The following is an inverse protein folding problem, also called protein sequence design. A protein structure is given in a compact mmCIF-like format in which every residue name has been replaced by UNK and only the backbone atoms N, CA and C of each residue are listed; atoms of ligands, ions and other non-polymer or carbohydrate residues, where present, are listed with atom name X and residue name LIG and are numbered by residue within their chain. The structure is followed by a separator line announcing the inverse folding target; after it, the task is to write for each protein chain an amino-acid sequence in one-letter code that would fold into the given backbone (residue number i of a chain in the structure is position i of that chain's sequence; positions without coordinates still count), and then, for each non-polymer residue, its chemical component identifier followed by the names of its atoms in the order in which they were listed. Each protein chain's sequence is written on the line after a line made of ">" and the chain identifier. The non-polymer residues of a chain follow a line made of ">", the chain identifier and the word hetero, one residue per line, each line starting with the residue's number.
data_IF_600096240193
#
_entry.id   IF_600096240193
#
_cell.length_a   1.000
_cell.length_b   1.000
_cell.length_c   1.000
_cell.angle_alpha   90.00
_cell.angle_beta   90.00
_cell.angle_gamma   90.00
#
_symmetry.space_group_name_H-M   'P 1'
#
loop_
_entity.id
_entity.type
_entity.pdbx_description
1 polymer ?
#
# COMPACT_ATOMS: atom_id res chain seq x y z
N UNK A 1 -4.59 6.72 36.54
CA UNK A 1 -3.84 5.48 36.53
C UNK A 1 -4.17 4.66 34.99
N UNK A 2 -4.30 4.53 34.14
CA UNK A 2 -4.64 4.12 33.01
C UNK A 2 -3.20 4.52 32.06
N UNK A 3 -2.47 3.20 31.79
CA UNK A 3 -1.42 2.69 30.77
C UNK A 3 -2.83 2.14 29.63
N UNK A 4 -2.64 3.53 28.73
CA UNK A 4 -3.42 3.16 27.39
C UNK A 4 -2.34 2.95 26.71
N UNK A 5 -1.86 1.55 26.29
CA UNK A 5 -1.46 0.61 25.90
C UNK A 5 -1.19 1.54 23.96
N UNK A 6 0.11 1.75 23.56
CA UNK A 6 0.58 2.33 22.44
C UNK A 6 0.44 1.70 21.17
N UNK A 7 0.03 -0.38 21.49
CA UNK A 7 -0.50 -1.03 20.97
C UNK A 7 -2.00 -0.73 20.31
N UNK A 8 -2.33 -0.35 21.19
CA UNK A 8 -4.03 -0.46 21.21
C UNK A 8 -4.55 0.91 20.51
N UNK A 9 -3.78 1.89 20.38
CA UNK A 9 -3.89 3.34 19.07
C UNK A 9 -3.78 2.92 18.09
N UNK A 10 -2.17 2.14 17.52
CA UNK A 10 -2.13 1.65 15.89
C UNK A 10 -2.75 0.32 16.04
N UNK A 11 -3.38 -0.73 16.88
CA UNK A 11 -4.42 -1.10 16.92
C UNK A 11 -5.94 -0.79 16.26
N UNK A 12 -6.19 0.72 16.73
CA UNK A 12 -7.41 1.20 16.27
C UNK A 12 -7.60 1.97 15.21
N UNK A 13 -6.79 2.06 14.57
CA UNK A 13 -6.32 2.33 13.18
C UNK A 13 -6.37 1.48 12.21
N UNK A 14 -6.15 0.21 12.64
CA UNK A 14 -5.87 -1.26 12.39
C UNK A 14 -7.24 -2.06 12.97
N UNK A 15 -8.53 -1.70 13.71
CA UNK A 15 -9.52 -2.21 13.84
C UNK A 15 -10.67 -1.21 13.79
N UNK A 16 -10.96 -1.21 12.18
CA UNK A 16 -12.30 -0.85 11.93
C UNK A 16 -13.29 -1.49 12.92
N UNK A 17 -14.61 -1.02 13.65
CA UNK A 17 -15.17 -1.58 14.31
C UNK A 17 -15.83 -3.21 13.69
N UNK A 18 -16.21 -3.67 14.40
CA UNK A 18 -16.88 -5.32 14.07
C UNK A 18 -18.63 -4.40 14.34
N UNK A 19 -19.53 -3.75 13.50
CA UNK A 19 -20.19 -4.05 13.62
C UNK A 19 -21.23 -4.76 12.13
N UNK A 20 -21.35 -6.31 12.97
CA UNK A 20 -21.75 -7.61 12.36
C UNK A 20 -23.71 -7.03 11.98
N UNK A 21 -23.97 -6.50 10.75
CA UNK A 21 -25.18 -6.13 10.43
C UNK A 21 -25.38 -7.78 9.61
N UNK A 22 -26.01 -8.77 10.26
CA UNK A 22 -26.46 -9.89 9.48
C UNK A 22 -27.51 -9.25 8.78
N UNK A 23 -26.85 -9.51 7.20
CA UNK A 23 -27.85 -9.17 6.25
C UNK A 23 -28.54 -10.92 5.74
N UNK A 24 -29.90 -10.94 6.27
CA UNK A 24 -30.54 -12.49 5.77
C UNK A 24 -30.44 -12.59 4.55
N UNK A 25 -30.28 -13.20 3.64
CA UNK A 25 -30.31 -13.12 2.37
C UNK A 25 -31.31 -14.02 2.28
N UNK A 26 -32.37 -13.28 1.49
CA UNK A 26 -33.46 -13.81 1.23
C UNK A 26 -33.56 -14.65 0.16
N UNK A 27 -33.98 -15.89 -0.14
CA UNK A 27 -33.81 -16.84 -1.38
C UNK A 27 -33.90 -16.42 -2.75
N UNK A 28 -32.95 -16.41 -3.71
CA UNK A 28 -33.39 -16.55 -4.99
C UNK A 28 -33.45 -18.08 -5.24
N UNK A 29 -34.15 -18.62 -5.54
CA UNK A 29 -34.52 -19.98 -6.18
C UNK A 29 -33.96 -19.83 -7.71
N UNK A 30 -33.05 -20.81 -8.03
CA UNK A 30 -32.62 -21.10 -9.44
C UNK A 30 -33.49 -22.04 -10.32
N UNK A 31 -34.09 -21.83 -11.37
CA UNK A 31 -34.79 -22.95 -11.96
C UNK A 31 -33.64 -24.05 -12.47
N UNK A 32 -34.42 -25.49 -12.71
CA UNK A 32 -33.33 -26.41 -13.19
C UNK A 32 -33.66 -26.85 -14.46
N UNK A 33 -32.15 -27.09 -15.11
CA UNK A 33 -32.20 -27.95 -16.26
C UNK A 33 -32.37 -27.07 -17.75
N UNK A 34 -31.39 -26.90 -18.59
CA UNK A 34 -31.43 -27.10 -19.89
C UNK A 34 -30.55 -27.69 -20.44
N UNK A 35 -30.84 -28.98 -21.20
CA UNK A 35 -30.46 -29.71 -22.29
C UNK A 35 -29.57 -29.52 -22.81
N UNK A 36 -28.45 -30.47 -22.59
CA UNK A 36 -28.04 -30.99 -24.12
C UNK A 36 -27.77 -30.33 -25.16
N UNK A 37 -26.64 -30.02 -25.47
CA UNK A 37 -25.91 -29.62 -26.59
C UNK A 37 -24.46 -30.67 -26.52
N UNK A 38 -24.42 -30.87 -27.89
CA UNK A 38 -23.22 -32.10 -28.47
C UNK A 38 -22.16 -31.41 -28.33
N UNK A 39 -20.72 -32.45 -27.35
CA UNK A 39 -19.22 -32.32 -27.45
C UNK A 39 -19.46 -32.62 -28.39
N UNK A 40 -18.02 -31.14 -28.77
CA UNK A 40 -16.97 -31.63 -30.04
C UNK A 40 -15.70 -32.34 -29.66
N UNK A 41 -15.18 -33.50 -30.65
CA UNK A 41 -14.33 -34.52 -30.75
C UNK A 41 -12.81 -33.68 -29.81
N UNK A 42 -12.17 -34.37 -29.36
CA UNK A 42 -10.99 -33.98 -28.35
C UNK A 42 -10.47 -33.78 -29.03
N UNK A 43 -9.73 -33.58 -30.42
CA UNK A 43 -8.78 -33.18 -31.38
C UNK A 43 -8.45 -31.74 -31.96
N UNK A 44 -9.29 -31.02 -31.71
CA UNK A 44 -9.24 -29.52 -32.15
C UNK A 44 -9.37 -28.48 -31.16
N UNK A 45 -9.51 -28.97 -29.97
CA UNK A 45 -9.49 -28.15 -28.65
C UNK A 45 -7.90 -27.54 -28.29
N UNK A 46 -7.14 -28.81 -28.73
CA UNK A 46 -5.50 -28.27 -27.97
C UNK A 46 -4.79 -27.12 -29.20
N UNK A 47 -5.11 -26.87 -30.29
CA UNK A 47 -4.19 -26.30 -31.72
C UNK A 47 -5.49 -24.70 -30.98
N UNK A 48 -6.40 -24.70 -31.27
CA UNK A 48 -7.15 -23.25 -30.98
C UNK A 48 -7.23 -23.06 -29.45
N UNK A 49 -6.74 -23.35 -28.32
CA UNK A 49 -6.35 -23.05 -26.99
C UNK A 49 -4.77 -22.62 -27.04
N UNK A 50 -3.99 -22.99 -27.82
CA UNK A 50 -2.50 -22.71 -27.49
C UNK A 50 -2.41 -20.79 -28.19
N UNK A 51 -2.98 -20.73 -29.52
CA UNK A 51 -3.05 -19.70 -30.68
C UNK A 51 -3.63 -18.68 -29.53
N UNK A 52 -4.93 -18.90 -29.18
CA UNK A 52 -5.54 -17.53 -28.75
C UNK A 52 -5.47 -16.96 -27.25
N UNK A 53 -4.29 -18.07 -26.01
CA UNK A 53 -3.16 -18.03 -25.53
C UNK A 53 -2.44 -16.88 -25.65
N UNK A 54 -1.68 -17.26 -27.04
CA UNK A 54 0.20 -16.80 -26.91
C UNK A 54 -0.25 -15.49 -27.56
N UNK A 55 -2.03 -14.66 -28.46
CA UNK A 55 -2.03 -13.89 -28.71
C UNK A 55 -2.74 -12.90 -27.92
N UNK A 56 -3.16 -13.39 -26.80
CA UNK A 56 -3.60 -12.76 -25.39
C UNK A 56 -2.68 -12.28 -24.41
N UNK A 57 -1.58 -13.45 -24.55
CA UNK A 57 0.05 -12.57 -23.89
C UNK A 57 0.61 -11.60 -24.13
N UNK A 58 0.83 -11.59 -25.88
CA UNK A 58 1.27 -10.99 -26.99
C UNK A 58 0.68 -9.34 -26.52
N UNK A 59 -0.55 -9.24 -26.63
CA UNK A 59 -1.62 -8.04 -26.41
C UNK A 59 -1.85 -7.45 -24.90
N UNK A 60 -1.42 -8.59 -23.98
CA UNK A 60 -0.82 -7.77 -22.41
C UNK A 60 0.42 -7.18 -22.59
N UNK A 61 1.53 -7.92 -22.92
CA UNK A 61 2.85 -7.04 -23.40
C UNK A 61 2.95 -5.97 -24.05
N UNK A 62 1.84 -5.97 -24.68
CA UNK A 62 1.68 -4.65 -25.44
C UNK A 62 1.38 -3.21 -24.93
N UNK A 63 -0.05 -3.81 -24.01
CA UNK A 63 -0.34 -2.72 -23.13
C UNK A 63 0.47 -1.98 -21.97
N UNK A 64 1.09 -3.76 -21.37
CA UNK A 64 1.92 -3.47 -20.18
C UNK A 64 3.28 -2.35 -20.52
N UNK A 65 3.93 -2.80 -21.84
CA UNK A 65 4.83 -1.88 -22.40
C UNK A 65 4.68 -0.28 -22.22
N UNK A 66 3.23 -0.28 -22.97
CA UNK A 66 2.78 1.38 -23.31
C UNK A 66 1.94 1.73 -21.82
N UNK A 67 1.82 0.99 -20.73
CA UNK A 67 1.45 1.70 -19.35
C UNK A 67 2.68 1.81 -18.69
N UNK A 68 4.11 1.23 -18.87
CA UNK A 68 5.35 1.20 -18.05
C UNK A 68 6.11 2.50 -18.78
N UNK A 69 5.98 3.02 -20.16
CA UNK A 69 5.92 4.11 -20.38
C UNK A 69 5.40 5.50 -20.16
N UNK A 70 4.09 5.13 -19.50
CA UNK A 70 3.70 6.14 -19.20
C UNK A 70 3.89 5.99 -17.54
N UNK A 71 4.24 5.44 -16.39
CA UNK A 71 4.03 5.36 -15.10
C UNK A 71 5.26 4.90 -14.57
N UNK A 72 6.67 4.60 -15.36
CA UNK A 72 7.97 4.57 -14.65
C UNK A 72 8.27 6.01 -14.54
N UNK A 73 9.25 6.52 -13.51
CA UNK A 73 9.70 7.54 -13.44
C UNK A 73 10.52 8.10 -14.72
N UNK A 74 10.39 8.62 -15.46
CA UNK A 74 11.66 9.56 -16.24
C UNK A 74 13.15 9.34 -15.53
N UNK A 75 14.05 8.83 -16.46
CA UNK A 75 15.57 8.96 -16.02
C UNK A 75 15.71 10.78 -15.46
N UNK A 76 15.50 12.06 -15.32
CA UNK A 76 15.64 12.98 -15.17
C UNK A 76 14.93 13.27 -14.22
N UNK A 77 13.68 12.69 -13.86
CA UNK A 77 12.94 12.47 -12.59
C UNK A 77 13.53 11.86 -11.28
N UNK A 78 14.10 10.75 -11.79
CA UNK A 78 14.54 10.03 -10.93
C UNK A 78 16.05 10.37 -10.71
N UNK A 79 16.73 11.15 -11.85
CA UNK A 79 18.29 12.07 -11.45
C UNK A 79 17.80 13.12 -10.11
N UNK A 80 16.91 13.76 -10.36
CA UNK A 80 16.39 15.15 -9.55
C UNK A 80 16.03 14.60 -8.06
N UNK A 81 15.39 13.35 -7.56
CA UNK A 81 14.77 12.68 -6.15
C UNK A 81 16.01 12.69 -5.86
N UNK A 82 17.19 11.63 -6.50
CA UNK A 82 18.38 11.07 -5.75
C UNK A 82 19.13 12.69 -5.70
N UNK A 83 19.11 13.24 -6.31
CA UNK A 83 19.78 14.57 -5.80
C UNK A 83 19.57 15.41 -4.71
N UNK A 84 18.10 15.31 -4.56
CA UNK A 84 17.58 16.03 -3.76
C UNK A 84 17.82 15.02 -2.51
N UNK A 85 17.17 13.83 -2.24
CA UNK A 85 17.08 13.10 -1.09
C UNK A 85 18.66 13.00 -1.04
N UNK A 86 19.72 12.94 -1.63
CA UNK A 86 21.00 12.98 -1.19
C UNK A 86 21.43 14.63 -0.37
N UNK A 87 21.02 15.37 -0.59
CA UNK A 87 21.10 16.65 0.04
C UNK A 87 20.16 16.93 1.22
N UNK A 88 19.10 16.02 1.01
CA UNK A 88 18.35 16.42 2.54
C UNK A 88 19.10 15.23 4.06
N UNK A 89 19.57 14.01 2.97
CA UNK A 89 20.33 13.11 3.63
C UNK A 89 21.68 13.41 4.55
N UNK A 90 22.51 14.54 3.80
CA UNK A 90 23.48 15.35 4.56
C UNK A 90 23.19 16.26 5.21
N UNK A 91 21.80 17.03 5.03
CA UNK A 91 21.80 18.06 6.30
C UNK A 91 21.39 17.03 7.02
N UNK A 92 20.62 16.52 7.57
CA UNK A 92 20.24 15.67 8.32
C UNK A 92 21.49 15.04 9.28
N UNK A 93 22.40 13.97 8.54
CA UNK A 93 23.31 13.70 8.82
C UNK A 93 24.64 15.06 9.37
N UNK A 94 24.51 16.19 9.56
CA UNK A 94 25.15 17.18 10.00
C UNK A 94 24.42 17.68 11.47
N UNK A 95 23.05 17.47 11.01
CA UNK A 95 21.98 17.71 12.27
C UNK A 95 22.32 16.91 13.48
N UNK A 96 22.00 15.80 13.20
CA UNK A 96 22.53 14.56 13.96
C UNK A 96 24.01 14.67 15.10
N UNK A 97 25.29 14.84 13.64
CA UNK A 97 26.09 15.74 14.25
C UNK A 97 26.67 16.50 15.17
N UNK A 98 25.57 17.48 15.49
CA UNK A 98 25.60 18.08 16.70
C UNK A 98 24.22 18.02 17.49
N UNK A 99 24.21 16.14 18.28
CA UNK A 99 23.46 16.13 18.96
C UNK A 99 24.49 15.31 19.97
N UNK A 100 24.28 15.32 21.21
CA UNK A 100 24.69 14.81 22.25
C UNK A 100 24.78 12.99 22.44
N UNK A 101 23.88 12.36 21.62
CA UNK A 101 23.44 10.93 20.98
C UNK A 101 23.82 10.59 19.78
N UNK A 102 24.47 9.40 19.80
CA UNK A 102 25.04 8.83 18.47
C UNK A 102 23.56 8.53 17.85
N UNK A 103 23.42 9.13 16.52
CA UNK A 103 22.25 8.22 15.67
C UNK A 103 22.91 8.45 14.03
N UNK A 104 21.71 7.95 13.13
CA UNK A 104 22.13 7.74 12.02
C UNK A 104 21.01 8.27 10.55
N UNK A 105 21.20 8.41 10.24
CA UNK A 105 19.90 8.82 9.05
C UNK A 105 19.90 7.99 7.35
N UNK A 106 19.19 7.58 7.58
CA UNK A 106 18.51 6.13 6.23
C UNK A 106 17.78 6.99 5.47
N UNK A 107 17.42 6.97 4.28
CA UNK A 107 16.53 6.93 3.14
C UNK A 107 15.55 5.33 2.92
N UNK A 108 13.88 5.41 3.15
CA UNK A 108 13.32 4.25 3.39
C UNK A 108 12.71 4.72 2.71
N UNK A 109 11.36 3.95 2.23
CA UNK A 109 10.24 3.68 1.42
C UNK A 109 10.44 4.03 -0.06
N UNK A 110 9.12 3.70 -1.21
CA UNK A 110 9.50 3.56 -2.25
C UNK A 110 10.42 4.40 -2.85
N UNK A 111 10.83 5.73 -2.53
CA UNK A 111 11.67 6.52 -3.54
C UNK A 111 13.28 5.66 -3.33
N UNK A 112 13.31 5.22 -2.07
CA UNK A 112 14.75 4.30 -1.95
C UNK A 112 14.84 3.50 -2.83
N UNK A 113 13.76 2.86 -2.36
CA UNK A 113 13.99 1.41 -3.48
C UNK A 113 13.40 1.40 -5.28
N UNK A 114 13.34 2.40 -5.42
CA UNK A 114 12.44 3.05 -6.94
C UNK A 114 11.14 2.21 -7.43
N UNK A 115 10.58 2.07 -6.13
CA UNK A 115 8.93 1.41 -6.61
C UNK A 115 7.88 2.37 -6.42
N UNK A 116 8.31 3.79 -6.76
CA UNK A 116 7.67 5.04 -7.15
C UNK A 116 6.86 5.15 -8.08
N UNK A 117 5.36 5.26 -8.20
CA UNK A 117 5.12 5.72 -9.51
C UNK A 117 4.98 7.17 -10.02
N UNK A 118 5.35 7.70 -11.21
CA UNK A 118 5.84 8.85 -11.98
C UNK A 118 5.01 9.82 -11.50
N UNK A 119 5.36 10.86 -10.56
CA UNK A 119 4.46 11.89 -10.13
C UNK A 119 4.11 11.60 -8.51
N UNK A 120 4.44 10.72 -8.20
CA UNK A 120 4.77 10.46 -6.52
C UNK A 120 5.97 11.04 -6.00
N UNK A 121 5.87 12.22 -4.74
CA UNK A 121 6.61 12.68 -4.80
C UNK A 121 7.57 12.68 -3.34
N UNK A 122 7.24 11.41 -2.22
CA UNK A 122 7.39 11.44 -1.31
C UNK A 122 8.68 10.41 -1.03
N UNK A 123 9.60 11.87 -0.37
CA UNK A 123 11.20 11.05 0.08
C UNK A 123 10.77 11.25 1.86
N UNK A 124 11.41 9.68 2.14
CA UNK A 124 10.75 8.76 3.97
C UNK A 124 12.25 9.15 3.85
N UNK A 125 12.70 9.92 5.35
CA UNK A 125 14.13 9.99 5.85
C UNK A 125 13.99 9.86 7.28
N UNK A 126 14.43 8.36 7.45
CA UNK A 126 14.43 8.11 9.50
C UNK A 126 15.52 8.16 9.78
N UNK A 127 15.67 9.28 10.92
CA UNK A 127 16.81 9.32 11.62
C UNK A 127 16.75 8.06 12.99
N UNK A 128 17.60 7.34 13.21
CA UNK A 128 18.05 6.02 14.09
C UNK A 128 18.56 6.71 15.06
N UNK A 129 17.86 6.31 16.00
CA UNK A 129 18.44 6.54 17.50
C UNK A 129 18.89 4.73 18.53
N UNK A 130 19.68 5.09 19.47
CA UNK A 130 19.94 4.49 20.33
C UNK A 130 18.53 3.31 20.75
N UNK A 131 18.16 2.07 21.23
CA UNK A 131 17.15 1.52 21.28
C UNK A 131 16.63 1.59 22.87
N UNK A 132 17.96 2.35 23.69
CA UNK A 132 17.58 2.96 25.09
C UNK A 132 17.68 4.03 25.32
N UNK A 133 17.19 4.89 24.11
CA UNK A 133 17.20 6.37 23.79
C UNK A 133 15.69 6.68 24.88
N UNK A 134 15.42 7.66 25.44
CA UNK A 134 13.83 7.21 26.74
C UNK A 134 13.16 8.48 25.10
N UNK A 135 12.17 8.09 25.08
CA UNK A 135 10.92 8.32 24.52
C UNK A 135 10.99 10.11 24.50
N UNK A 136 10.93 10.63 25.34
CA UNK A 136 10.94 12.45 25.68
C UNK A 136 12.50 12.81 24.99
N UNK A 137 13.52 12.19 24.81
CA UNK A 137 14.78 12.84 24.09
C UNK A 137 14.29 12.48 22.73
N UNK A 138 14.03 11.30 22.27
CA UNK A 138 13.98 10.61 20.89
C UNK A 138 13.21 11.97 20.01
N UNK A 139 11.85 12.46 20.87
CA UNK A 139 11.12 12.89 20.11
C UNK A 139 11.76 14.38 20.07
N UNK A 140 12.13 14.99 21.49
CA UNK A 140 13.30 16.53 21.17
C UNK A 140 14.24 16.42 20.03
N UNK A 141 14.82 15.38 19.85
CA UNK A 141 16.13 15.09 19.04
C UNK A 141 15.42 14.67 17.43
N UNK A 142 14.30 14.14 17.16
CA UNK A 142 13.47 14.06 15.84
C UNK A 142 13.64 15.62 15.78
N UNK A 143 12.24 16.16 16.26
CA UNK A 143 11.97 17.69 15.59
C UNK A 143 13.11 17.90 15.67
N UNK A 144 14.04 18.48 16.75
CA UNK A 144 15.23 19.32 16.30
C UNK A 144 16.00 18.86 15.29
N UNK A 145 16.30 17.44 14.69
CA UNK A 145 17.29 17.22 13.12
C UNK A 145 15.75 17.94 12.33
N UNK A 146 14.50 17.23 12.30
CA UNK A 146 13.86 17.43 11.39
C UNK A 146 13.66 19.02 10.88
N UNK A 147 13.48 19.79 12.13
CA UNK A 147 13.31 21.87 11.79
C UNK A 147 14.80 22.09 11.48
N UNK A 148 16.06 21.46 11.39
CA UNK A 148 16.73 21.71 10.82
C UNK A 148 17.51 21.29 9.26
N UNK A 149 17.08 20.44 8.96
CA UNK A 149 16.52 19.79 7.65
C UNK A 149 15.23 20.91 6.72
N UNK A 150 14.70 20.98 7.56
CA UNK A 150 13.30 21.56 7.20
C UNK A 150 12.45 22.70 7.96
N UNK A 151 13.13 23.57 7.79
CA UNK A 151 13.22 24.52 8.98
C UNK A 151 11.95 25.77 8.49
N UNK A 152 10.43 25.32 7.63
CA UNK A 152 9.69 25.66 7.54
C UNK A 152 8.26 24.35 7.30
N UNK A 153 9.07 23.44 7.51
CA UNK A 153 8.32 22.04 7.49
C UNK A 153 7.35 22.14 9.01
N UNK A 154 6.23 21.27 8.85
CA UNK A 154 5.84 21.39 10.37
C UNK A 154 4.99 19.96 11.09
N UNK A 155 5.00 19.99 12.16
CA UNK A 155 5.22 18.77 12.96
C UNK A 155 3.68 17.65 12.79
N UNK A 156 4.19 17.00 12.57
CA UNK A 156 2.81 15.52 12.31
C UNK A 156 3.32 14.54 13.56
N UNK A 157 2.07 13.55 13.56
CA UNK A 157 2.06 12.98 14.43
C UNK A 157 1.39 11.51 13.98
N UNK A 158 2.59 10.75 14.26
CA UNK A 158 2.17 9.11 14.32
C UNK A 158 2.39 8.17 15.21
N UNK A 159 3.16 7.02 15.73
CA UNK A 159 3.36 7.23 16.98
C UNK A 159 4.04 8.02 17.62
N UNK A 160 5.29 8.78 17.09
CA UNK A 160 6.03 9.79 17.60
C UNK A 160 6.20 10.93 16.45
N UNK A 161 6.30 12.43 17.32
CA UNK A 161 6.13 13.33 16.37
C UNK A 161 7.04 13.33 15.44
N UNK A 162 6.78 13.89 14.11
CA UNK A 162 8.12 13.68 13.25
C UNK A 162 7.89 15.51 12.31
N UNK A 163 8.97 16.02 11.67
CA UNK A 163 8.48 17.31 10.77
C UNK A 163 8.42 16.35 9.63
N UNK A 164 7.23 17.02 8.77
CA UNK A 164 6.93 16.96 7.41
C UNK A 164 7.08 18.14 6.90
N UNK A 165 7.48 17.95 5.03
CA UNK A 165 7.44 19.56 4.50
C UNK A 165 7.76 19.31 3.03
N UNK A 166 7.85 20.62 2.62
CA UNK A 166 8.38 20.30 1.08
C UNK A 166 9.61 20.76 0.49
N UNK A 167 10.61 20.36 -0.28
CA UNK A 167 11.67 20.41 -0.52
C UNK A 167 11.76 20.40 -2.30
N UNK A 168 12.12 21.51 -2.56
CA UNK A 168 12.56 21.33 -4.22
C UNK A 168 11.20 20.53 -4.69
N UNK A 169 10.07 20.84 -4.58
CA UNK A 169 8.77 20.34 -4.75
C UNK A 169 8.22 18.65 -4.93
N UNK A 170 9.48 18.08 -3.82
CA UNK A 170 9.11 16.63 -3.00
C UNK A 170 8.62 17.06 -1.93
N UNK A 171 7.37 16.19 -0.93
CA UNK A 171 7.28 16.17 -0.04
C UNK A 171 8.27 15.30 0.89
N UNK A 172 8.32 15.80 2.04
CA UNK A 172 9.61 15.03 2.81
C UNK A 172 9.16 14.44 4.21
N UNK A 173 9.17 13.63 4.43
CA UNK A 173 8.98 13.65 5.90
C UNK A 173 10.33 12.83 7.05
N UNK A 174 10.33 13.83 8.03
CA UNK A 174 11.58 12.87 8.80
C UNK A 174 11.38 12.58 10.17
N UNK A 175 11.49 11.19 10.25
CA UNK A 175 10.85 10.17 11.18
C UNK A 175 11.72 9.65 11.92
N UNK A 176 11.63 10.03 13.25
CA UNK A 176 12.66 9.43 14.01
C UNK A 176 12.33 7.89 14.57
N UNK A 177 13.07 7.56 15.27
CA UNK A 177 13.01 5.78 15.20
C UNK A 177 14.21 5.15 15.62
N UNK A 178 13.70 4.03 17.03
CA UNK A 178 14.95 3.41 17.07
C UNK A 178 15.43 2.69 16.15
N UNK A 179 17.09 2.62 16.51
CA UNK A 179 17.86 1.90 15.78
C UNK A 179 18.00 0.08 16.86
N UNK A 180 17.00 -0.78 16.24
CA UNK A 180 16.91 -1.79 16.98
C UNK A 180 17.41 -3.01 16.45
N UNK A 181 17.61 -4.09 16.77
CA UNK A 181 18.81 -4.90 16.25
C UNK A 181 17.93 -6.85 15.37
N UNK A 182 15.90 -6.26 16.30
CA UNK A 182 15.31 -7.44 15.38
C UNK A 182 13.69 -6.90 15.69
N UNK A 183 13.14 -7.06 15.67
CA UNK A 183 11.20 -7.19 15.74
C UNK A 183 10.91 -7.46 17.18
N UNK A 184 11.40 -8.28 17.52
CA UNK A 184 11.54 -8.59 18.98
C UNK A 184 11.69 -7.42 20.22
N UNK A 185 12.65 -6.51 19.41
CA UNK A 185 13.32 -5.58 20.26
C UNK A 185 12.54 -4.01 19.87
N UNK A 186 10.85 -4.14 19.22
CA UNK A 186 10.86 -2.85 18.68
C UNK A 186 10.12 -1.96 19.71
N UNK A 187 10.66 -0.58 20.13
CA UNK A 187 9.67 0.12 20.86
C UNK A 187 8.63 0.67 20.51
N UNK A 188 8.39 0.72 19.32
CA UNK A 188 7.85 1.43 18.81
C UNK A 188 7.04 0.77 17.25
N UNK A 189 6.22 0.97 16.28
CA UNK A 189 5.80 0.42 15.30
C UNK A 189 6.37 1.32 14.04
N UNK A 190 6.86 2.64 14.17
CA UNK A 190 8.03 3.04 13.03
C UNK A 190 9.19 2.43 13.26
N UNK A 191 9.84 1.87 14.50
CA UNK A 191 11.06 1.82 14.23
C UNK A 191 11.07 0.18 13.01
N UNK A 192 9.78 -0.23 13.00
CA UNK A 192 9.88 -1.74 12.07
C UNK A 192 10.06 -0.95 10.25
N UNK A 193 9.90 -0.53 10.16
CA UNK A 193 10.01 0.71 8.66
C UNK A 193 11.54 0.34 7.97
N UNK A 194 12.39 0.57 8.70
CA UNK A 194 14.30 0.33 8.28
C UNK A 194 14.14 -1.55 8.23
N UNK A 195 13.50 -1.95 9.25
CA UNK A 195 13.20 -3.24 8.84
C UNK A 195 12.96 -4.06 7.07
N UNK A 196 11.77 -3.69 7.25
CA UNK A 196 10.75 -3.36 5.99
C UNK A 196 11.70 -3.15 4.40
N UNK A 197 12.46 -2.16 4.67
CA UNK A 197 13.05 -1.64 3.43
C UNK A 197 14.28 -2.16 3.11
N UNK A 198 14.92 -2.64 4.73
CA UNK A 198 16.17 -4.08 4.32
C UNK A 198 15.92 -4.82 3.20
N UNK A 199 14.66 -5.40 4.23
CA UNK A 199 13.96 -6.57 3.03
C UNK A 199 13.86 -6.63 1.76
N UNK A 200 12.88 -5.67 1.54
CA UNK A 200 12.80 -5.45 -0.14
C UNK A 200 14.02 -4.89 -0.58
N UNK A 201 14.39 -4.32 -0.08
CA UNK A 201 16.22 -3.96 -0.98
C UNK A 201 16.90 -5.07 -1.61
N UNK A 202 17.22 -6.07 -0.47
CA UNK A 202 17.56 -7.61 -0.99
C UNK A 202 17.12 -8.14 -2.02
N UNK A 203 15.62 -7.45 -2.23
CA UNK A 203 14.72 -9.01 -2.96
C UNK A 203 13.98 -8.26 -4.09
N UNK A 204 14.62 -6.90 -4.08
CA UNK A 204 13.54 -6.34 -5.63
C UNK A 204 15.26 -5.92 -6.43
N UNK A 205 15.20 -6.49 -7.37
CA UNK A 205 15.95 -5.70 -8.82
C UNK A 205 15.60 -4.98 -9.73
N UNK A 206 15.87 -4.25 -10.95
CA UNK A 206 15.20 -3.11 -11.00
C UNK A 206 13.90 -3.57 -11.94
N UNK A 207 13.65 -5.00 -12.20
CA UNK A 207 12.90 -5.53 -12.95
C UNK A 207 11.59 -5.80 -11.64
N UNK A 208 11.57 -6.39 -11.26
CA UNK A 208 10.71 -6.38 -10.08
C UNK A 208 10.11 -5.20 -9.71
N UNK A 209 11.40 -4.15 -9.73
CA UNK A 209 11.18 -2.78 -8.97
C UNK A 209 10.35 -2.13 -9.80
N UNK A 210 10.09 -2.52 -11.32
CA UNK A 210 9.40 -1.48 -12.34
C UNK A 210 7.85 -2.48 -12.44
N UNK A 211 8.00 -4.02 -11.62
CA UNK A 211 6.97 -4.72 -11.96
C UNK A 211 5.69 -4.49 -10.86
N UNK A 212 6.38 -3.43 -10.07
CA UNK A 212 5.58 -2.76 -8.24
C UNK A 212 4.98 -1.64 -8.70
N UNK A 213 5.53 -1.20 -9.60
CA UNK A 213 4.81 0.81 -10.24
C UNK A 213 4.01 -0.12 -10.88
N UNK A 214 4.11 -1.18 -12.02
CA UNK A 214 3.04 -1.36 -12.46
C UNK A 214 2.00 -1.62 -11.82
N UNK A 215 2.00 -2.95 -10.67
CA UNK A 215 1.18 -2.86 -9.60
C UNK A 215 0.75 -1.89 -9.00
N UNK A 216 1.20 -1.40 -8.63
CA UNK A 216 0.77 0.38 -8.07
C UNK A 216 0.15 1.35 -8.77
N UNK A 217 0.19 1.68 -9.49
CA UNK A 217 -0.82 2.08 -11.26
C UNK A 217 -1.75 0.83 -11.18
N UNK A 218 -1.73 -0.05 -11.28
CA UNK A 218 -3.08 -1.12 -11.43
C UNK A 218 -4.10 -0.85 -10.35
N UNK A 219 -3.27 -1.10 -8.99
CA UNK A 219 -4.46 -0.89 -7.99
C UNK A 219 -5.16 0.57 -7.75
N UNK A 220 -4.25 1.58 -7.72
CA UNK A 220 -4.62 2.94 -8.04
C UNK A 220 -5.31 2.94 -8.93
N UNK A 221 -5.66 2.53 -10.16
CA UNK A 221 -6.49 2.17 -11.24
C UNK A 221 -7.95 1.73 -11.02
N UNK A 222 -7.54 0.70 -10.20
CA UNK A 222 -9.16 -0.22 -9.80
C UNK A 222 -9.60 0.39 -8.71
N UNK A 223 -8.69 1.48 -7.85
CA UNK A 223 -9.71 1.89 -6.86
C UNK A 223 -9.07 1.10 -5.65
N UNK A 224 -8.06 0.49 -5.44
CA UNK A 224 -7.35 -0.63 -4.49
C UNK A 224 -6.25 -0.22 -3.84
N UNK A 225 -5.57 0.57 -3.93
CA UNK A 225 -4.60 1.18 -3.44
C UNK A 225 -4.83 1.94 -2.13
N UNK A 226 -4.35 1.73 -0.69
CA UNK A 226 -3.57 2.72 0.06
C UNK A 226 -4.54 2.07 0.97
N UNK A 227 -3.80 2.10 2.07
CA UNK A 227 -4.26 0.96 3.62
C UNK A 227 -4.88 2.32 4.69
N UNK A 228 -4.98 3.72 4.36
CA UNK A 228 -6.15 4.32 5.33
C UNK A 228 -7.58 3.64 5.72
N UNK A 229 -7.81 4.03 6.27
CA UNK A 229 -9.84 3.51 6.64
C UNK A 229 -10.62 3.63 5.76
N UNK A 230 -9.91 4.57 4.80
CA UNK A 230 -11.06 4.99 4.01
C UNK A 230 -11.54 3.82 2.78
N UNK A 231 -9.71 3.36 2.34
CA UNK A 231 -9.49 2.72 1.47
C UNK A 231 -9.81 1.62 1.67
N UNK A 232 -9.10 1.08 2.99
CA UNK A 232 -8.94 -0.29 3.38
C UNK A 232 -8.25 -1.13 2.16
N UNK A 233 -7.21 -1.05 1.21
CA UNK A 233 -7.01 -1.45 0.27
C UNK A 233 -5.26 -2.17 0.50
N UNK A 234 -4.85 -2.35 -0.96
CA UNK A 234 -3.20 -2.42 -0.71
C UNK A 234 -2.42 -1.28 -0.21
N UNK A 235 -1.65 -1.42 1.09
CA UNK A 235 -0.38 -0.99 1.68
C UNK A 235 0.97 -0.83 0.02
N UNK A 236 1.59 0.43 -0.11
CA UNK A 236 2.70 0.31 -0.97
C UNK A 236 3.81 -1.35 -0.33
N UNK A 237 3.78 -1.31 0.62
CA UNK A 237 4.70 -2.74 1.72
C UNK A 237 4.02 -3.94 1.11
N UNK A 238 2.25 -4.26 1.32
CA UNK A 238 2.10 -5.34 0.85
C UNK A 238 2.44 -5.56 -0.66
N UNK A 239 2.06 -4.35 -1.19
CA UNK A 239 1.88 -4.41 -3.19
C UNK A 239 3.47 -4.94 -3.29
N UNK A 240 4.52 -4.39 -2.78
CA UNK A 240 6.11 -5.14 -2.89
C UNK A 240 6.35 -6.37 -2.66
N UNK A 241 5.81 -6.68 -1.45
CA UNK A 241 5.55 -7.89 -1.21
C UNK A 241 5.44 -8.99 -1.61
N UNK A 242 4.21 -8.85 -2.29
CA UNK A 242 3.07 -9.87 -2.91
C UNK A 242 4.16 -9.65 -4.76
N UNK A 243 4.51 -8.60 -5.24
CA UNK A 243 5.37 -8.51 -6.61
C UNK A 243 6.71 -9.43 -6.19
N UNK A 244 7.24 -9.33 -5.08
CA UNK A 244 8.44 -9.99 -4.94
C UNK A 244 8.22 -11.32 -5.08
N UNK A 245 7.28 -11.72 -3.82
CA UNK A 245 6.77 -13.60 -3.84
C UNK A 245 6.45 -13.90 -4.46
N UNK A 246 5.84 -13.34 -5.41
CA UNK A 246 5.10 -13.98 -6.79
C UNK A 246 5.80 -13.97 -8.22
N UNK A 247 7.19 -13.15 -7.88
CA UNK A 247 8.06 -12.78 -8.80
C UNK A 247 7.54 -11.86 -9.72
N UNK A 248 6.73 -11.25 -9.88
CA UNK A 248 6.38 -9.78 -10.65
C UNK A 248 4.79 -9.84 -11.03
N UNK A 249 4.53 -8.44 -11.84
CA UNK A 249 3.22 -8.16 -11.36
C UNK A 249 2.26 -9.21 -12.56
N UNK A 250 2.99 -9.97 -13.17
CA UNK A 250 2.02 -10.76 -14.63
C UNK A 250 1.67 -11.80 -13.54
N UNK A 251 3.00 -12.81 -13.12
CA UNK A 251 2.67 -13.84 -11.84
C UNK A 251 1.06 -13.41 -10.84
N UNK A 252 1.58 -12.20 -10.15
CA UNK A 252 0.77 -11.83 -8.98
C UNK A 252 -0.70 -12.11 -9.93
N UNK A 253 -0.97 -10.90 -11.20
CA UNK A 253 -2.64 -11.37 -11.50
C UNK A 253 -2.98 -12.59 -11.76
N UNK A 254 -1.65 -13.20 -12.59
CA UNK A 254 -1.95 -14.45 -13.41
C UNK A 254 -2.42 -15.59 -11.76
N UNK A 255 -1.78 -15.22 -10.61
CA UNK A 255 -2.26 -16.21 -9.44
C UNK A 255 -3.33 -15.53 -8.55
N UNK A 256 -3.59 -14.28 -8.73
CA UNK A 256 -4.93 -13.93 -7.76
C UNK A 256 -6.13 -13.84 -8.34
N UNK A 257 -6.48 -14.38 -9.41
CA UNK A 257 -7.48 -14.89 -10.40
C UNK A 257 -8.78 -16.18 -9.86
N UNK A 258 -7.58 -17.08 -8.96
CA UNK A 258 -7.16 -18.01 -8.62
C UNK A 258 -7.48 -18.44 -7.03
N UNK A 259 -7.37 -16.86 -6.69
CA UNK A 259 -7.19 -16.69 -5.22
C UNK A 259 -8.51 -17.73 -4.33
N UNK A 260 -8.79 -18.18 -3.59
CA UNK A 260 -9.83 -18.64 -2.74
C UNK A 260 -9.38 -18.26 -1.00
N UNK A 261 -10.15 -17.60 -0.44
CA UNK A 261 -9.83 -16.50 0.44
C UNK A 261 -10.59 -17.89 1.56
N UNK A 262 -9.82 -17.83 2.99
CA UNK A 262 -8.77 -17.31 3.14
C UNK A 262 -7.21 -17.50 2.17
N UNK A 263 -6.68 -16.46 2.08
CA UNK A 263 -5.27 -16.92 0.92
C UNK A 263 -4.21 -16.49 2.42
N UNK A 264 -3.00 -17.13 2.25
CA UNK A 264 -2.00 -16.91 3.50
C UNK A 264 -0.64 -17.23 2.17
N UNK A 265 0.25 -16.28 2.42
CA UNK A 265 1.52 -16.06 2.77
C UNK A 265 2.49 -15.88 3.44
N UNK A 266 3.69 -16.76 3.75
CA UNK A 266 4.42 -17.15 4.52
C UNK A 266 5.76 -16.68 4.27
N UNK A 267 6.33 -15.81 3.38
CA UNK A 267 7.76 -15.94 2.62
C UNK A 267 9.08 -16.18 3.74
N UNK A 268 8.61 -16.51 4.65
CA UNK A 268 10.14 -17.18 5.71
C UNK A 268 9.33 -18.29 6.10
N UNK A 269 8.26 -18.72 6.24
CA UNK A 269 7.90 -19.66 6.94
C UNK A 269 8.16 -19.90 8.05
N UNK A 270 7.60 -18.52 8.92
CA UNK A 270 7.97 -18.50 10.65
C UNK A 270 6.76 -17.99 11.34
N UNK A 271 5.70 -18.34 10.80
CA UNK A 271 4.40 -17.62 11.28
C UNK A 271 4.16 -18.01 12.79
N UNK A 272 4.03 -17.28 13.73
CA UNK A 272 3.75 -17.65 15.30
C UNK A 272 2.07 -17.25 15.85
N UNK A 273 1.27 -17.17 14.74
CA UNK A 273 -0.20 -16.66 15.33
C UNK A 273 -1.20 -16.98 13.61
N UNK A 274 -2.15 -17.47 14.29
CA UNK A 274 -3.01 -17.74 12.99
C UNK A 274 -3.69 -16.35 13.08
N UNK A 275 -4.18 -16.30 11.52
CA UNK A 275 -5.21 -14.58 11.82
C UNK A 275 -6.49 -15.14 10.59
N UNK A 276 -7.21 -14.43 10.89
CA UNK A 276 -8.91 -14.73 10.44
C UNK A 276 -9.09 -13.71 9.56
N UNK A 277 -7.95 -13.11 8.79
CA UNK A 277 -7.93 -12.57 7.25
C UNK A 277 -8.37 -12.49 6.19
N UNK A 278 -9.16 -12.36 5.00
CA UNK A 278 -9.65 -12.32 3.69
C UNK A 278 -8.18 -12.96 3.19
N UNK A 279 -6.57 -12.13 3.18
CA UNK A 279 -5.43 -12.28 2.90
C UNK A 279 -4.42 -12.07 4.00
N UNK A 280 -4.01 -13.18 4.13
CA UNK A 280 -2.52 -13.43 5.37
C UNK A 280 -1.26 -13.19 5.09
N UNK A 281 -0.39 -12.19 4.69
CA UNK A 281 0.90 -11.82 4.14
C UNK A 281 1.62 -11.89 5.36
N UNK A 282 1.97 -12.91 5.74
CA UNK A 282 3.18 -12.97 7.34
C UNK A 282 4.07 -11.93 7.26
N UNK A 283 4.60 -10.86 8.16
CA UNK A 283 5.49 -10.08 7.94
C UNK A 283 6.70 -10.57 8.11
N UNK A 284 7.64 -10.94 6.93
CA UNK A 284 9.06 -11.08 6.75
C UNK A 284 10.02 -10.84 7.94
N UNK A 285 9.26 -9.53 8.87
CA UNK A 285 10.17 -9.37 9.50
C UNK A 285 9.48 -9.34 11.63
N UNK A 286 8.11 -9.74 11.29
CA UNK A 286 7.53 -9.91 12.72
C UNK A 286 6.53 -10.80 12.33
N UNK A 287 6.45 -12.20 12.90
CA UNK A 287 6.17 -13.52 12.43
C UNK A 287 4.81 -13.26 13.40
N UNK A 288 4.68 -12.26 13.92
CA UNK A 288 3.22 -12.16 14.72
C UNK A 288 2.16 -11.05 14.10
N UNK A 289 2.69 -10.30 12.96
CA UNK A 289 2.36 -9.72 12.15
C UNK A 289 1.38 -10.13 10.96
N UNK A 290 0.43 -9.63 10.42
CA UNK A 290 -0.54 -10.00 9.21
C UNK A 290 -0.18 -8.52 8.63
N UNK A 291 0.52 -8.35 7.34
CA UNK A 291 1.08 -7.20 6.43
C UNK A 291 -0.27 -6.75 5.69
N UNK A 292 -0.87 -7.67 5.88
CA UNK A 292 -2.45 -7.74 4.74
C UNK A 292 -3.65 -6.94 5.82
N UNK A 293 -3.51 -6.58 7.43
CA UNK A 293 -4.48 -6.62 8.31
C UNK A 293 -5.84 -5.83 8.25
N UNK A 294 -4.82 -4.49 7.44
CA UNK A 294 -5.81 -3.57 6.64
C UNK A 294 -7.20 -4.04 5.57
N UNK A 295 -6.25 -4.82 4.67
CA UNK A 295 -6.64 -5.21 3.27
C UNK A 295 -8.44 -6.01 3.27
N UNK A 296 -9.50 -5.09 3.31
CA UNK A 296 -11.00 -5.49 3.44
C UNK A 296 -11.06 -6.34 2.22
N UNK A 297 -12.28 -7.43 2.33
CA UNK A 297 -12.72 -8.45 1.32
C UNK A 297 -13.26 -7.95 0.01
N UNK A 298 -13.36 -6.96 0.30
CA UNK A 298 -14.25 -6.24 -1.19
C UNK A 298 -12.99 -5.69 -2.05
N UNK A 299 -12.39 -5.16 -1.00
CA UNK A 299 -11.24 -4.48 -2.25
C UNK A 299 -10.31 -5.86 -2.36
N UNK A 300 -9.83 -7.00 -1.82
CA UNK A 300 -9.03 -7.88 -2.41
C UNK A 300 -10.22 -8.83 -3.66
N UNK A 301 -11.50 -8.85 -3.19
CA UNK A 301 -12.56 -9.46 -4.64
C UNK A 301 -12.54 -8.24 -5.70
N UNK A 302 -12.50 -6.89 -5.39
CA UNK A 302 -12.00 -5.98 -6.91
C UNK A 302 -10.65 -6.14 -7.26
N UNK A 303 -9.81 -6.41 -6.75
CA UNK A 303 -8.41 -6.97 -7.20
C UNK A 303 -8.61 -8.19 -7.94
N UNK A 304 -9.23 -9.46 -7.62
CA UNK A 304 -9.38 -10.79 -8.21
C UNK A 304 -10.54 -10.33 -9.44
N UNK A 305 -11.05 -9.56 -9.42
CA UNK A 305 -12.08 -9.63 -10.75
C UNK A 305 -11.29 -8.45 -11.77
N UNK A 306 -10.30 -7.45 -11.46
CA UNK A 306 -9.55 -6.47 -12.41
C UNK A 306 -8.43 -7.08 -12.98
N UNK A 307 -7.96 -8.70 -12.04
CA UNK A 307 -7.39 -9.41 -12.38
C UNK A 307 -7.55 -10.38 -13.54
N UNK A 308 -8.55 -11.15 -13.47
CA UNK A 308 -9.69 -11.40 -14.54
C UNK A 308 -9.55 -11.07 -15.61
N UNK A 309 -10.12 -10.02 -15.30
CA UNK A 309 -10.72 -8.86 -16.39
C UNK A 309 -9.01 -8.23 -17.31
N UNK A 310 -8.04 -7.73 -16.34
CA UNK A 310 -7.05 -7.68 -17.15
C UNK A 310 -6.60 -8.74 -18.62
N UNK A 311 -6.36 -9.69 -17.64
CA UNK A 311 -5.72 -11.22 -18.40
C UNK A 311 -7.20 -11.83 -19.43
N UNK A 312 -8.30 -11.20 -19.49
CA UNK A 312 -9.43 -11.72 -20.89
C UNK A 312 -8.96 -10.59 -21.29
N UNK A 313 -8.61 -9.57 -21.00
CA UNK A 313 -9.26 -7.89 -22.10
C UNK A 313 -8.03 -7.13 -21.22
N UNK A 314 -6.69 -7.21 -22.47
CA UNK A 314 -5.98 -6.29 -21.63
C UNK A 314 -6.08 -4.86 -22.22
N UNK A 315 -5.80 -4.24 -21.44
CA UNK A 315 -6.34 -2.33 -21.56
C UNK A 315 -6.21 -1.66 -20.34
N UNK A 316 -5.06 -0.20 -21.35
CA UNK A 316 -4.29 0.79 -20.03
C UNK A 316 -5.21 1.32 -19.39
N UNK A 317 -6.34 1.24 -19.48
CA UNK A 317 -7.95 1.70 -18.69
C UNK A 317 -7.74 1.59 -17.35
N UNK A 318 -7.58 0.50 -17.44
CA UNK A 318 -7.42 -0.38 -15.65
C UNK A 318 -5.96 0.52 -14.93
N UNK A 319 -5.29 0.96 -15.51
CA UNK A 319 -4.25 1.53 -14.70
C UNK A 319 -4.70 3.10 -14.63
N UNK A 320 -5.29 3.36 -15.35
CA UNK A 320 -6.01 4.51 -14.72
C UNK A 320 -7.04 5.14 -13.62
N UNK A 321 -6.31 5.88 -12.67
CA UNK A 321 -7.15 5.82 -11.51
C UNK A 321 -8.57 6.85 -12.26
N UNK A 322 -10.06 6.76 -11.55
CA UNK A 322 -10.96 6.67 -12.35
C UNK A 322 -10.65 8.05 -11.95
N UNK A 323 -11.00 9.19 -13.40
CA UNK A 323 -11.88 10.90 -12.60
C UNK A 323 -12.92 10.54 -12.26
N UNK A 324 -13.58 11.02 -11.14
CA UNK A 324 -14.97 11.25 -10.56
C UNK A 324 -15.05 13.02 -10.82
N UNK A 325 -16.16 13.19 -11.26
CA UNK A 325 -15.97 14.93 -11.34
C UNK A 325 -17.26 14.71 -10.17
N UNK A 326 -17.16 16.15 -9.70
CA UNK A 326 -18.32 16.30 -8.61
C UNK A 326 -19.58 16.26 -9.78
N UNK A 327 -20.51 15.44 -8.55
CA UNK A 327 -21.94 15.49 -9.04
C UNK A 327 -22.62 16.48 -8.99
N UNK A 328 -23.25 17.03 -9.92
CA UNK A 328 -24.05 18.56 -10.16
C UNK A 328 -25.30 18.15 -9.43
N UNK A 329 -26.12 19.23 -8.67
CA UNK A 329 -27.33 18.81 -7.78
C UNK A 329 -28.62 18.03 -8.69
N UNK A 330 -28.47 17.76 -9.91
CA UNK A 330 -29.54 17.02 -10.61
C UNK A 330 -29.45 15.78 -10.73
N UNK A 331 -28.00 15.38 -11.00
CA UNK A 331 -27.15 14.25 -10.81
C UNK A 331 -27.40 13.34 -9.23
N UNK A 332 -27.11 14.32 -8.14
CA UNK A 332 -27.60 13.97 -6.93
C UNK A 332 -29.04 13.61 -6.87
N UNK A 333 -30.19 14.58 -7.07
CA UNK A 333 -31.12 14.06 -7.00
C UNK A 333 -31.43 12.79 -7.87
N UNK A 334 -31.51 12.68 -9.03
CA UNK A 334 -31.52 11.45 -9.38
C UNK A 334 -30.64 10.07 -9.23
N UNK A 335 -29.71 10.12 -8.38
CA UNK A 335 -28.84 9.29 -7.63
C UNK A 335 -29.90 8.84 -6.37
N UNK A 336 -30.40 9.73 -5.61
CA UNK A 336 -31.38 9.81 -4.36
C UNK A 336 -32.36 8.90 -4.95
N UNK A 337 -33.21 9.75 -5.56
CA UNK A 337 -34.85 9.24 -6.23
C UNK A 337 -34.44 7.48 -6.85
N UNK A 338 -33.65 7.24 -7.65
CA UNK A 338 -33.51 5.76 -8.21
C UNK A 338 -32.84 4.70 -6.93
N UNK A 339 -32.36 5.34 -5.81
CA UNK A 339 -31.88 4.67 -4.37
C UNK A 339 -32.55 4.52 -3.06
N UNK A 340 -33.91 5.30 -4.08
CA UNK A 340 -35.23 5.98 -2.30
C UNK A 340 -34.27 6.09 -1.17
N UNK A 341 -33.12 7.06 -1.32
CA UNK A 341 -32.50 7.40 -0.53
C UNK A 341 -32.62 9.03 0.00
N UNK A 342 -32.50 9.08 1.26
CA UNK A 342 -33.01 10.17 1.82
C UNK A 342 -31.62 10.88 2.48
N UNK A 343 -30.88 11.88 2.02
CA UNK A 343 -29.67 12.89 2.26
C UNK A 343 -29.73 12.93 4.11
N UNK A 344 -28.72 12.57 4.93
CA UNK A 344 -29.04 13.60 6.13
C UNK A 344 -27.31 13.79 6.00
N UNK A 345 -27.43 15.00 6.17
CA UNK A 345 -26.15 15.89 6.88
C UNK A 345 -26.19 16.16 8.20
N UNK A 346 -24.64 15.50 8.50
CA UNK A 346 -24.50 16.18 10.24
C UNK A 346 -23.34 16.77 10.16
N UNK A 347 -23.95 18.10 10.64
CA UNK A 347 -22.60 18.87 11.26
C UNK A 347 -22.07 18.76 12.26
N UNK A 348 -20.58 18.77 12.56
CA UNK A 348 -20.19 18.85 13.76
C UNK A 348 -18.59 19.36 14.16
N UNK A 349 -17.91 20.43 14.76
CA UNK A 349 -17.37 20.63 14.64
C UNK A 349 -16.05 19.36 15.02
N UNK A 350 -15.33 19.90 13.65
CA UNK A 350 -13.98 18.21 13.56
C UNK A 350 -12.81 18.57 15.22
N UNK A 351 -12.49 17.41 15.92
CA UNK A 351 -11.42 17.79 16.50
C UNK A 351 -10.41 17.94 15.74
N UNK A 352 -9.07 18.51 16.78
CA UNK A 352 -7.96 18.49 15.78
C UNK A 352 -7.01 17.30 16.01
N UNK A 353 -7.52 16.60 15.06
CA UNK A 353 -6.96 15.55 14.86
C UNK A 353 -6.81 15.32 13.33
N UNK A 354 -5.67 14.51 12.87
CA UNK A 354 -5.16 13.80 11.54
C UNK A 354 -6.62 13.23 10.89
N UNK A 355 -6.51 13.09 9.71
CA UNK A 355 -7.45 12.78 9.14
C UNK A 355 -7.66 10.99 9.28
N UNK A 356 -6.44 10.68 9.19
CA UNK A 356 -7.02 8.96 9.67
C UNK A 356 -7.24 8.84 11.36
N UNK A 357 -7.09 9.81 11.72
CA UNK A 357 -8.24 9.88 13.38
C UNK A 357 -9.70 9.69 13.37
N UNK A 358 -9.78 10.78 12.30
CA UNK A 358 -11.48 11.18 11.85
C UNK A 358 -12.38 10.69 11.44
N UNK A 359 -11.75 9.33 10.38
CA UNK A 359 -12.57 8.05 9.66
C UNK A 359 -12.05 7.08 10.39
#
# INVERSE_FOLDING_TARGET
>A
DRLVNSEALYQLSYFGSIWRTRVDLIGLSFPPDIGGMPSPSGADRHVFGRTTRSVRMADLDAVLSRVRDRVLPEPAERERLRATAAELTARAESAVADLPVDADVVQVGSTARGTWVSGDRDIDLFVRFPADLGREALEEYGLAVGHAVLPDGHEEYAEHPYVKGVYDGFDVDLVPCHDVASADELVSAVDRTPFHDAYLTERLDDDLAGDVVLAKAFLKGIGAYGSDLRTEGFSGYLTELLVAELGGFVPLVESARSWHPPMEFDPEGHAERTFDDPLVVVDPTDPTRNVAAVLSAANLARFQHYARDLLATPREKLFEPPTRDPLDAGAVRNHLERREATPVAVVFDAPNLVDDQLW
#
